data_IF_220092576619
#
_entry.id   IF_220092576619
#
_cell.length_a   1.000
_cell.length_b   1.000
_cell.length_c   1.000
_cell.angle_alpha   90.00
_cell.angle_beta   90.00
_cell.angle_gamma   90.00
#
_symmetry.space_group_name_H-M   'P 1'
#
loop_
_entity.id
_entity.type
_entity.pdbx_description
1 polymer ?
#
# COMPACT_ATOMS: atom_id res chain seq x y z
N UNK A 1 -58.58 -18.20 21.15
CA UNK A 1 -57.32 -18.26 21.87
C UNK A 1 -56.29 -19.06 20.94
N UNK A 2 -54.95 -18.28 20.79
CA UNK A 2 -54.03 -18.91 19.53
C UNK A 2 -53.79 -17.69 18.30
N UNK A 3 -53.55 -16.47 18.74
CA UNK A 3 -53.15 -15.65 17.74
C UNK A 3 -52.44 -14.70 17.89
N UNK A 4 -51.61 -14.53 18.78
CA UNK A 4 -50.69 -13.29 19.05
C UNK A 4 -49.22 -13.85 19.76
N UNK A 5 -49.21 -14.52 20.36
CA UNK A 5 -48.10 -15.20 20.73
C UNK A 5 -47.15 -16.21 19.58
N UNK A 6 -47.56 -16.16 18.89
CA UNK A 6 -47.22 -17.00 17.63
C UNK A 6 -46.43 -15.99 16.72
N UNK A 7 -47.04 -14.60 16.50
CA UNK A 7 -46.28 -14.02 15.72
C UNK A 7 -45.49 -12.82 16.44
N UNK A 8 -45.23 -12.69 17.76
CA UNK A 8 -44.13 -12.04 18.54
C UNK A 8 -42.50 -13.25 18.14
N UNK A 9 -42.49 -14.46 18.35
CA UNK A 9 -41.64 -15.29 17.72
C UNK A 9 -41.41 -15.49 16.68
N UNK A 10 -41.82 -14.96 15.60
CA UNK A 10 -41.41 -14.87 13.93
C UNK A 10 -40.66 -13.32 14.09
N UNK A 11 -41.16 -12.77 15.08
CA UNK A 11 -40.42 -10.65 14.82
C UNK A 11 -39.12 -10.85 15.24
N UNK A 12 -38.92 -12.04 16.83
CA UNK A 12 -37.67 -11.68 16.65
C UNK A 12 -36.57 -12.95 16.24
N UNK A 13 -36.66 -14.10 15.78
CA UNK A 13 -36.12 -14.72 14.60
C UNK A 13 -35.75 -13.43 13.43
N UNK A 14 -36.29 -13.14 13.18
CA UNK A 14 -36.56 -12.05 11.62
C UNK A 14 -34.97 -11.20 12.05
N UNK A 15 -35.03 -10.26 13.59
CA UNK A 15 -34.07 -9.68 14.24
C UNK A 15 -32.64 -9.78 14.23
N UNK A 16 -31.78 -11.27 14.32
CA UNK A 16 -30.57 -11.37 14.83
C UNK A 16 -29.68 -12.23 13.68
N UNK A 17 -29.95 -12.40 12.65
CA UNK A 17 -29.00 -12.95 11.66
C UNK A 17 -29.15 -11.93 10.27
N UNK A 18 -27.56 -11.57 10.42
CA UNK A 18 -27.14 -10.54 8.96
C UNK A 18 -27.08 -9.09 9.58
N UNK A 19 -26.21 -8.49 10.51
CA UNK A 19 -25.07 -7.64 10.34
C UNK A 19 -24.20 -8.52 9.47
N UNK A 20 -24.42 -7.94 8.44
CA UNK A 20 -23.48 -8.71 7.35
C UNK A 20 -22.28 -7.88 7.43
N UNK A 21 -21.44 -8.39 7.60
CA UNK A 21 -20.27 -7.89 8.11
C UNK A 21 -19.63 -7.25 6.80
N UNK A 22 -19.80 -5.78 6.83
CA UNK A 22 -19.43 -4.86 5.68
C UNK A 22 -17.85 -5.12 6.54
N UNK A 23 -17.00 -6.23 5.36
CA UNK A 23 -15.89 -6.17 4.99
C UNK A 23 -15.47 -5.21 4.31
N UNK A 24 -15.45 -3.92 4.83
CA UNK A 24 -14.63 -2.50 4.04
C UNK A 24 -13.27 -3.26 3.36
N UNK A 25 -13.42 -3.98 2.45
CA UNK A 25 -12.04 -4.43 1.65
C UNK A 25 -11.75 -3.28 1.09
N UNK A 26 -11.57 -2.00 1.87
CA UNK A 26 -10.29 -1.19 1.32
C UNK A 26 -9.17 -1.94 1.01
N UNK A 27 -9.02 -1.97 0.13
CA UNK A 27 -8.32 -2.82 -0.58
C UNK A 27 -6.25 -3.17 0.22
N UNK A 28 -6.76 -4.06 1.60
CA UNK A 28 -5.83 -4.40 2.77
C UNK A 28 -4.39 -4.51 1.94
N UNK A 29 -3.49 -4.00 1.97
CA UNK A 29 -2.20 -4.25 1.59
C UNK A 29 -1.32 -4.69 2.69
N UNK A 30 -0.78 -6.13 1.87
CA UNK A 30 0.34 -6.87 3.26
C UNK A 30 1.55 -6.30 3.12
N UNK A 31 2.36 -6.50 4.18
CA UNK A 31 3.94 -6.68 4.17
C UNK A 31 4.09 -7.48 2.43
N UNK A 32 3.56 -8.58 2.53
CA UNK A 32 3.62 -9.77 1.53
C UNK A 32 3.60 -9.13 -0.08
N UNK A 33 2.33 -8.61 -0.49
CA UNK A 33 2.02 -7.68 -1.44
C UNK A 33 3.26 -6.77 -1.76
N UNK A 34 3.72 -5.72 -0.92
CA UNK A 34 4.90 -4.91 -1.08
C UNK A 34 6.32 -5.97 -1.25
N UNK A 35 6.82 -6.61 -1.02
CA UNK A 35 7.79 -7.38 -0.47
C UNK A 35 8.10 -8.43 -2.11
N UNK A 36 6.89 -8.90 -2.32
CA UNK A 36 6.54 -9.61 -4.07
C UNK A 36 7.10 -8.60 -4.91
N UNK A 37 6.36 -7.62 -4.81
CA UNK A 37 6.19 -6.47 -6.43
C UNK A 37 8.10 -5.57 -6.39
N UNK A 38 8.28 -5.61 -5.05
CA UNK A 38 9.40 -5.17 -4.84
C UNK A 38 10.61 -6.00 -5.65
N UNK A 39 10.89 -7.26 -4.87
CA UNK A 39 11.17 -8.02 -5.56
C UNK A 39 11.42 -8.88 -6.87
N UNK A 40 10.28 -8.81 -7.24
CA UNK A 40 9.62 -8.88 -8.62
C UNK A 40 10.52 -7.67 -9.81
N UNK A 41 10.13 -6.68 -9.16
CA UNK A 41 11.64 -5.10 -10.26
C UNK A 41 12.42 -5.90 -9.91
N UNK A 42 13.08 -5.61 -8.73
CA UNK A 42 14.71 -6.18 -8.68
C UNK A 42 14.83 -7.52 -9.39
N UNK A 43 14.54 -8.31 -9.56
CA UNK A 43 14.71 -9.34 -10.38
C UNK A 43 14.65 -9.30 -11.98
N UNK A 44 14.18 -8.18 -12.66
CA UNK A 44 14.14 -7.81 -13.78
C UNK A 44 15.05 -7.20 -14.47
N UNK A 45 15.98 -6.91 -13.30
CA UNK A 45 17.26 -5.78 -13.37
C UNK A 45 18.60 -6.60 -12.25
N UNK A 46 18.35 -7.83 -12.12
CA UNK A 46 19.37 -8.90 -11.86
C UNK A 46 19.74 -8.26 -9.89
N UNK A 47 19.09 -7.59 -9.72
CA UNK A 47 19.61 -7.39 -8.03
C UNK A 47 18.74 -8.38 -6.85
N UNK A 48 19.56 -8.60 -6.08
CA UNK A 48 19.19 -9.45 -5.07
C UNK A 48 17.99 -9.42 -4.48
N UNK A 49 17.14 -10.07 -3.63
CA UNK A 49 15.81 -9.98 -3.28
C UNK A 49 15.82 -9.31 -2.02
N UNK A 50 15.24 -8.32 -1.32
CA UNK A 50 14.85 -7.80 0.30
C UNK A 50 13.93 -9.15 0.70
N UNK A 51 14.47 -8.61 2.36
CA UNK A 51 13.72 -9.49 2.65
C UNK A 51 12.90 -8.93 3.98
N UNK A 52 11.43 -8.84 4.23
CA UNK A 52 11.04 -7.88 5.40
C UNK A 52 11.09 -7.81 6.65
N UNK A 53 11.30 -6.58 7.05
CA UNK A 53 11.59 -6.49 8.73
C UNK A 53 10.91 -5.72 9.08
N UNK A 54 10.54 -6.03 10.52
CA UNK A 54 8.97 -5.89 11.08
C UNK A 54 9.37 -4.32 11.57
N UNK A 55 10.82 -4.21 12.20
CA UNK A 55 10.74 -2.68 12.82
C UNK A 55 10.90 -1.75 11.46
N UNK A 56 11.30 -2.05 10.60
CA UNK A 56 11.47 -1.15 9.17
C UNK A 56 9.71 -0.83 9.15
N UNK A 57 8.68 -1.86 8.95
CA UNK A 57 7.28 -1.68 8.79
C UNK A 57 6.43 -1.20 9.71
N UNK A 58 6.85 -1.23 11.05
CA UNK A 58 6.57 -0.18 12.26
C UNK A 58 6.65 0.89 12.12
N UNK A 59 8.18 1.66 11.31
CA UNK A 59 8.56 2.92 11.52
C UNK A 59 7.60 3.50 10.18
N UNK A 60 7.87 2.64 8.95
CA UNK A 60 7.59 3.11 8.02
C UNK A 60 5.29 3.73 8.39
N UNK A 61 4.95 2.68 9.13
CA UNK A 61 3.49 2.66 9.70
C UNK A 61 3.39 4.17 10.17
N UNK A 62 4.15 4.30 11.41
CA UNK A 62 3.98 5.65 12.14
C UNK A 62 4.48 6.48 11.14
N UNK A 63 5.23 6.94 10.53
CA UNK A 63 5.66 7.60 9.24
C UNK A 63 4.26 8.05 8.39
N UNK A 64 3.83 6.88 8.14
CA UNK A 64 2.79 6.99 6.98
C UNK A 64 1.47 8.06 8.48
N UNK A 65 1.43 7.17 9.24
CA UNK A 65 -0.22 7.92 9.82
C UNK A 65 0.67 9.12 9.99
N UNK A 66 1.47 9.88 10.15
CA UNK A 66 1.63 11.23 10.40
C UNK A 66 1.32 11.85 9.37
N UNK A 67 1.52 11.56 8.38
CA UNK A 67 1.47 12.47 7.37
C UNK A 67 0.43 12.25 6.29
N UNK A 68 -0.45 11.37 6.59
CA UNK A 68 -1.53 10.97 5.43
C UNK A 68 -2.52 12.02 5.28
N UNK A 69 -2.43 13.03 6.13
CA UNK A 69 -3.37 14.16 5.81
C UNK A 69 -3.50 15.12 4.40
N UNK A 70 -2.46 14.76 4.05
CA UNK A 70 -2.89 16.40 3.19
C UNK A 70 -2.04 15.92 1.47
N UNK A 71 -1.54 14.61 1.48
CA UNK A 71 -1.32 13.97 0.51
C UNK A 71 0.27 14.38 0.15
N UNK A 72 0.97 14.98 0.88
CA UNK A 72 2.14 15.32 0.81
C UNK A 72 3.18 14.56 0.25
N UNK A 73 4.27 14.71 -0.10
CA UNK A 73 5.53 13.55 -0.59
C UNK A 73 6.52 14.47 0.61
N UNK A 74 6.57 14.51 1.85
CA UNK A 74 7.10 14.90 2.94
C UNK A 74 8.27 13.70 3.25
N UNK A 75 9.69 13.56 3.41
CA UNK A 75 10.49 12.54 3.48
C UNK A 75 10.69 12.40 5.02
N UNK A 76 10.71 11.58 6.11
CA UNK A 76 10.87 11.73 7.35
C UNK A 76 12.33 12.04 7.62
N UNK A 77 12.84 12.24 7.04
CA UNK A 77 14.90 12.88 7.38
C UNK A 77 15.54 11.71 8.24
N UNK A 78 14.97 10.59 8.18
CA UNK A 78 15.12 8.81 9.44
C UNK A 78 16.53 8.52 8.66
N UNK A 79 16.88 7.46 9.50
CA UNK A 79 18.33 7.13 9.24
C UNK A 79 17.95 5.72 8.40
N UNK A 80 16.50 5.66 7.55
CA UNK A 80 16.39 4.99 6.80
C UNK A 80 16.11 5.31 4.60
N UNK A 81 16.44 4.46 3.94
CA UNK A 81 16.18 4.75 2.91
C UNK A 81 14.14 4.90 2.53
N UNK A 82 13.65 5.96 2.17
CA UNK A 82 12.00 5.83 2.01
C UNK A 82 11.82 6.51 0.72
N UNK A 83 10.81 5.85 0.06
CA UNK A 83 10.33 6.06 -0.90
C UNK A 83 8.31 6.03 -0.20
N UNK A 84 8.15 7.45 -1.07
CA UNK A 84 6.58 7.62 -0.18
C UNK A 84 5.45 7.68 -1.98
N UNK A 85 4.42 7.06 -1.38
CA UNK A 85 3.41 6.97 -2.51
C UNK A 85 1.80 7.78 -1.95
N UNK A 86 1.30 8.79 -2.28
CA UNK A 86 0.35 9.15 -2.49
C UNK A 86 -0.76 9.34 -3.19
N UNK A 87 -1.61 8.90 -3.43
CA UNK A 87 -3.02 9.60 -4.55
C UNK A 87 -3.76 10.34 -3.82
N UNK A 88 -4.49 11.47 -4.68
CA UNK A 88 -5.87 12.11 -4.54
C UNK A 88 -6.74 11.59 -4.95
N UNK A 89 -7.77 12.22 -4.05
CA UNK A 89 -9.43 11.57 -4.78
C UNK A 89 -9.96 10.15 -4.33
N UNK A 90 -10.59 10.12 -5.16
CA UNK A 90 -11.44 8.06 -5.09
C UNK A 90 -10.37 7.10 -5.59
N UNK A 91 -8.62 7.51 -5.55
CA UNK A 91 -8.33 6.46 -6.32
C UNK A 91 -7.89 5.27 -5.27
N UNK A 92 -7.72 4.01 -5.71
CA UNK A 92 -7.29 2.74 -4.76
C UNK A 92 -5.62 2.47 -4.98
N UNK A 93 -5.60 3.45 -3.48
CA UNK A 93 -4.03 3.30 -2.84
C UNK A 93 -3.75 1.89 -2.37
N UNK A 94 -2.86 1.16 -3.11
CA UNK A 94 -2.40 0.14 -2.82
C UNK A 94 -1.35 -0.59 -2.92
N UNK A 95 -0.34 -1.47 -2.46
CA UNK A 95 0.48 -1.94 -2.65
C UNK A 95 1.16 -1.87 -4.20
N UNK A 96 0.48 -2.38 -5.12
CA UNK A 96 0.76 -2.38 -6.46
C UNK A 96 0.68 -1.15 -7.24
N UNK A 97 -0.90 -0.43 -7.00
CA UNK A 97 -0.45 1.35 -7.38
C UNK A 97 1.10 2.04 -7.01
N UNK A 98 1.24 1.60 -5.73
CA UNK A 98 2.67 2.73 -4.60
C UNK A 98 3.95 1.83 -6.20
N UNK A 99 4.58 0.55 -5.95
CA UNK A 99 5.31 -0.12 -6.44
C UNK A 99 5.67 0.32 -7.49
N UNK A 100 4.55 -0.06 -8.75
CA UNK A 100 3.94 0.29 -9.90
C UNK A 100 4.75 1.49 -10.36
N UNK A 101 4.68 2.85 -9.82
CA UNK A 101 4.50 4.38 -9.72
C UNK A 101 5.92 4.51 -9.69
N UNK A 102 6.56 3.94 -8.20
CA UNK A 102 7.92 3.70 -8.22
C UNK A 102 9.03 3.08 -9.50
N UNK A 103 8.38 2.15 -10.06
CA UNK A 103 9.00 1.48 -10.83
C UNK A 103 8.69 2.13 -12.55
N UNK A 104 7.96 2.79 -12.54
CA UNK A 104 7.50 3.73 -13.48
C UNK A 104 8.91 4.89 -14.03
N UNK A 105 9.55 5.22 -13.45
CA UNK A 105 10.66 5.66 -13.26
C UNK A 105 11.56 5.44 -13.91
N UNK A 106 11.96 3.73 -14.21
CA UNK A 106 12.89 3.16 -14.68
C UNK A 106 13.36 3.86 -16.41
N UNK A 107 12.26 4.43 -16.71
CA UNK A 107 12.46 5.01 -18.27
C UNK A 107 13.07 6.53 -18.15
N UNK A 108 12.98 7.19 -17.01
CA UNK A 108 14.26 7.92 -16.40
C UNK A 108 15.36 7.69 -16.05
N UNK A 109 15.83 6.17 -15.64
CA UNK A 109 17.16 6.33 -15.27
C UNK A 109 18.29 5.22 -16.67
N UNK A 110 19.11 6.30 -16.31
CA UNK A 110 20.19 5.62 -17.27
C UNK A 110 21.63 5.20 -16.67
N UNK A 111 21.44 3.84 -17.01
CA UNK A 111 22.08 2.81 -16.10
C UNK A 111 23.96 3.42 -16.67
N UNK A 112 24.31 3.81 -18.00
CA UNK A 112 25.58 4.05 -18.10
C UNK A 112 26.13 5.19 -17.22
N UNK A 113 25.11 6.19 -17.61
CA UNK A 113 25.49 7.80 -16.73
C UNK A 113 25.20 7.24 -15.52
N UNK A 114 24.52 6.34 -14.87
CA UNK A 114 24.28 6.03 -13.42
C UNK A 114 23.53 7.31 -12.67
N UNK A 115 22.46 7.88 -13.37
CA UNK A 115 21.66 9.13 -13.38
C UNK A 115 20.29 9.50 -14.00
N UNK A 116 19.31 10.26 -13.26
CA UNK A 116 18.63 10.47 -14.12
C UNK A 116 18.06 11.51 -15.11
N UNK A 117 17.15 11.21 -16.25
CA UNK A 117 17.49 11.71 -17.77
C UNK A 117 16.47 12.48 -17.99
N UNK A 118 16.40 13.35 -18.70
CA UNK A 118 15.62 14.19 -19.49
C UNK A 118 14.68 14.91 -18.33
N UNK A 119 15.60 15.09 -17.45
CA UNK A 119 15.12 16.58 -16.31
C UNK A 119 13.81 15.97 -15.83
N UNK A 120 13.79 14.55 -15.65
CA UNK A 120 12.68 13.89 -14.61
C UNK A 120 13.39 13.41 -13.28
N UNK A 121 12.74 13.34 -11.97
CA UNK A 121 13.44 12.36 -11.36
C UNK A 121 13.21 10.56 -11.20
N UNK A 122 14.10 9.93 -10.55
CA UNK A 122 14.22 8.34 -11.16
C UNK A 122 14.65 8.02 -9.67
N UNK A 123 14.21 8.77 -8.64
CA UNK A 123 14.83 8.40 -6.90
C UNK A 123 14.04 7.65 -6.20
N UNK A 124 13.27 6.95 -6.77
CA UNK A 124 11.83 5.99 -6.22
C UNK A 124 12.51 4.58 -6.91
N UNK A 125 12.34 3.91 -8.29
CA UNK A 125 13.28 3.59 -8.99
C UNK A 125 14.75 2.92 -8.55
N UNK A 126 15.56 4.38 -8.56
CA UNK A 126 16.86 3.54 -7.77
C UNK A 126 16.94 3.09 -6.29
N UNK A 127 16.10 3.93 -5.78
CA UNK A 127 15.85 3.14 -4.29
C UNK A 127 15.10 1.93 -4.05
N UNK A 128 13.94 1.19 -5.53
CA UNK A 128 13.70 0.16 -5.61
C UNK A 128 14.64 -0.96 -5.93
N UNK A 129 15.66 -0.91 -6.17
CA UNK A 129 16.57 -1.59 -7.22
C UNK A 129 17.97 -1.46 -6.46
N UNK A 130 18.23 -0.52 -5.39
CA UNK A 130 19.35 -0.56 -4.70
C UNK A 130 19.93 -1.20 -4.03
#
# INVERSE_FOLDING_TARGET
>A
MQSSSTLLLIKALLFVVGLAQVHVSLGQTSPVDFLKLQNTARAKVGVDPLRWDPKLEEYAQNYAMQVSRNCKVVYSDGPYGENIYCAKGLANVNAATAVKAWEDEKKYYDYDSNSCIGGHECRHFVQLVF
#
